data_IF_158816796981
#
_entry.id   IF_158816796981
#
_cell.length_a   1.000
_cell.length_b   1.000
_cell.length_c   1.000
_cell.angle_alpha   90.00
_cell.angle_beta   90.00
_cell.angle_gamma   90.00
#
_symmetry.space_group_name_H-M   'P 1'
#
loop_
_entity.id
_entity.type
_entity.pdbx_description
1 polymer ?
#
# COMPACT_ATOMS: atom_id res chain seq x y z
N UNK A 1 -63.14 0.62 23.36
CA UNK A 1 -62.48 1.16 22.17
C UNK A 1 -61.70 2.22 22.73
N UNK A 2 -60.59 2.19 22.73
CA UNK A 2 -59.35 1.84 21.51
C UNK A 2 -57.82 1.32 22.65
N UNK A 3 -58.17 0.20 22.65
CA UNK A 3 -56.45 -0.58 22.49
C UNK A 3 -55.59 0.42 21.81
N UNK A 4 -54.57 1.23 22.82
CA UNK A 4 -53.02 1.44 21.90
C UNK A 4 -52.03 0.62 21.35
N UNK A 5 -52.01 0.28 20.45
CA UNK A 5 -51.08 -0.63 19.95
C UNK A 5 -49.99 0.29 19.92
N UNK A 6 -48.69 -0.06 20.76
CA UNK A 6 -47.64 0.57 20.60
C UNK A 6 -46.86 -0.49 19.79
N UNK A 7 -46.72 0.12 18.87
CA UNK A 7 -45.58 -0.26 17.75
C UNK A 7 -44.29 -0.52 17.98
N UNK A 8 -43.80 -1.35 18.68
CA UNK A 8 -42.41 -1.59 18.64
C UNK A 8 -41.90 -1.48 17.84
N UNK A 9 -40.94 -0.35 17.32
CA UNK A 9 -39.71 -0.60 16.63
C UNK A 9 -38.85 -0.72 16.93
N UNK A 10 -39.02 -2.04 16.52
CA UNK A 10 -37.32 -3.42 16.22
C UNK A 10 -36.22 -2.61 15.61
N UNK A 11 -35.80 -1.89 16.84
CA UNK A 11 -34.27 -1.13 16.39
C UNK A 11 -33.64 -2.89 15.56
N UNK A 12 -33.55 -2.28 13.90
CA UNK A 12 -32.60 -3.38 13.14
C UNK A 12 -31.20 -3.54 13.75
N UNK A 13 -30.82 -4.59 14.58
CA UNK A 13 -29.34 -4.62 14.94
C UNK A 13 -28.50 -4.67 13.97
N UNK A 14 -28.22 -3.39 13.84
CA UNK A 14 -27.07 -3.50 12.51
C UNK A 14 -26.31 -5.15 12.71
N UNK A 15 -26.07 -5.72 11.31
CA UNK A 15 -25.67 -6.89 11.56
C UNK A 15 -23.73 -7.18 11.82
N UNK A 16 -24.16 -7.80 12.73
CA UNK A 16 -22.31 -8.05 12.94
C UNK A 16 -21.55 -7.74 11.62
N UNK A 17 -20.13 -7.30 11.99
CA UNK A 17 -19.01 -7.01 10.70
C UNK A 17 -19.09 -8.08 10.17
N UNK A 18 -18.73 -9.27 11.24
CA UNK A 18 -18.74 -10.67 10.90
C UNK A 18 -19.64 -11.63 9.51
N UNK A 19 -20.75 -10.78 9.91
CA UNK A 19 -21.85 -11.62 8.86
C UNK A 19 -21.98 -10.85 8.02
N UNK A 20 -21.38 -9.72 7.47
CA UNK A 20 -21.05 -8.41 6.07
C UNK A 20 -19.98 -9.23 5.59
N UNK A 21 -20.26 -10.15 4.14
CA UNK A 21 -19.53 -10.54 2.83
C UNK A 21 -18.62 -9.52 2.77
N UNK A 22 -17.16 -9.51 2.74
CA UNK A 22 -16.02 -8.83 2.60
C UNK A 22 -15.98 -8.63 1.28
N UNK A 23 -17.13 -8.41 0.05
CA UNK A 23 -17.07 -8.06 -1.30
C UNK A 23 -18.19 -6.98 -1.38
N UNK A 24 -18.67 -7.01 -0.07
CA UNK A 24 -19.69 -6.11 -0.13
C UNK A 24 -18.92 -4.35 -0.81
N UNK A 25 -18.36 -4.19 0.25
CA UNK A 25 -17.05 -2.95 -0.45
C UNK A 25 -15.93 -2.92 -1.52
N UNK A 26 -16.33 -4.05 -2.26
CA UNK A 26 -15.17 -4.26 -3.48
C UNK A 26 -15.45 -2.65 -4.41
N UNK A 27 -16.68 -2.26 -4.48
CA UNK A 27 -16.69 -1.08 -5.20
C UNK A 27 -16.82 0.03 -4.56
N UNK A 28 -16.98 -0.13 -3.33
CA UNK A 28 -17.29 1.15 -2.37
C UNK A 28 -16.31 1.99 -2.62
N UNK A 29 -16.16 3.55 -3.24
CA UNK A 29 -15.58 4.70 -3.38
C UNK A 29 -15.37 5.94 -2.49
N UNK A 30 -14.55 6.11 -1.99
CA UNK A 30 -14.15 7.33 -1.30
C UNK A 30 -14.00 8.33 -1.83
N UNK A 31 -14.01 9.79 -1.66
CA UNK A 31 -13.30 10.65 -2.55
C UNK A 31 -12.07 10.85 -2.09
N UNK A 32 -11.38 11.17 -2.95
CA UNK A 32 -10.13 11.32 -3.05
C UNK A 32 -9.53 12.47 -2.12
N UNK A 33 -10.47 13.94 -1.87
CA UNK A 33 -9.69 14.95 -0.98
C UNK A 33 -9.86 14.49 0.68
N UNK A 34 -10.95 13.35 0.93
CA UNK A 34 -11.44 12.89 2.32
C UNK A 34 -9.86 11.72 2.43
N UNK A 35 -10.11 11.50 1.92
CA UNK A 35 -8.28 10.07 1.83
C UNK A 35 -7.00 11.20 1.78
N UNK A 36 -6.61 12.46 1.13
CA UNK A 36 -5.51 13.30 1.14
C UNK A 36 -5.92 14.16 2.23
N UNK A 37 -6.95 14.74 3.24
CA UNK A 37 -6.85 15.35 4.41
C UNK A 37 -6.90 13.91 5.40
N UNK A 38 -6.93 12.96 5.28
CA UNK A 38 -6.85 12.23 6.39
C UNK A 38 -5.42 11.82 6.35
N UNK A 39 -4.95 11.53 5.19
CA UNK A 39 -3.21 11.43 5.15
C UNK A 39 -2.35 12.77 5.69
N UNK A 40 -2.74 13.63 5.37
CA UNK A 40 -2.05 14.69 5.77
C UNK A 40 -2.00 15.22 7.39
N UNK A 41 -3.28 14.53 7.46
CA UNK A 41 -3.30 14.49 9.72
C UNK A 41 -2.15 13.33 10.28
N UNK A 42 -2.23 12.33 9.38
CA UNK A 42 -1.67 11.47 9.67
C UNK A 42 -0.05 11.25 9.66
N UNK A 43 0.26 12.21 8.53
CA UNK A 43 1.60 12.94 8.68
C UNK A 43 2.09 13.70 9.41
N UNK A 44 1.53 14.95 9.49
CA UNK A 44 1.22 15.72 10.86
C UNK A 44 1.34 15.37 12.26
N UNK A 45 0.77 14.68 12.47
CA UNK A 45 0.76 13.39 13.93
C UNK A 45 2.07 12.69 13.77
N UNK A 46 2.51 11.97 12.86
CA UNK A 46 3.83 11.54 12.53
C UNK A 46 5.11 12.11 13.08
N UNK A 47 5.00 13.50 12.58
CA UNK A 47 5.89 14.20 12.04
C UNK A 47 6.05 14.80 13.81
N UNK A 48 4.84 15.09 14.84
CA UNK A 48 5.05 15.88 16.64
C UNK A 48 5.90 15.00 16.76
N UNK A 49 6.27 13.64 16.80
CA UNK A 49 6.37 12.02 17.74
C UNK A 49 7.82 11.75 17.17
N UNK A 50 8.16 12.80 16.17
CA UNK A 50 9.45 11.95 15.87
C UNK A 50 10.67 13.01 15.54
N UNK A 51 12.17 12.70 16.05
CA UNK A 51 13.09 13.57 15.98
C UNK A 51 13.70 13.91 14.50
N UNK A 52 13.32 13.07 13.58
CA UNK A 52 14.24 13.48 12.40
C UNK A 52 13.53 12.78 11.16
N UNK A 53 13.73 13.29 9.80
CA UNK A 53 13.32 12.72 8.27
C UNK A 53 13.15 11.11 8.42
N UNK A 54 14.20 10.71 8.70
CA UNK A 54 14.50 9.06 8.51
C UNK A 54 13.40 8.51 9.22
N UNK A 55 13.29 8.86 10.78
CA UNK A 55 12.24 8.23 11.92
C UNK A 55 11.03 8.61 11.10
N UNK A 56 10.40 9.81 10.54
CA UNK A 56 9.02 10.07 10.44
C UNK A 56 9.09 9.09 8.87
N UNK A 57 9.55 8.93 7.88
CA UNK A 57 9.71 7.49 7.34
C UNK A 57 9.50 6.39 7.61
N UNK A 58 10.10 6.31 8.46
CA UNK A 58 9.88 4.48 9.43
C UNK A 58 8.49 4.65 9.69
N UNK A 59 8.27 5.69 10.42
CA UNK A 59 6.90 5.50 10.68
C UNK A 59 5.97 5.94 9.94
N UNK A 60 5.98 6.50 8.80
CA UNK A 60 4.88 6.19 7.81
C UNK A 60 5.13 4.81 7.13
N UNK A 61 6.29 4.09 7.00
CA UNK A 61 6.75 2.83 6.59
C UNK A 61 5.70 1.61 7.19
N UNK A 62 6.09 2.24 8.74
CA UNK A 62 4.97 1.25 9.80
C UNK A 62 3.05 1.19 9.34
N UNK A 63 3.22 2.51 9.18
CA UNK A 63 1.68 2.70 8.57
C UNK A 63 1.36 2.12 7.83
N UNK A 64 2.17 1.87 7.03
CA UNK A 64 2.29 1.41 5.16
C UNK A 64 1.93 -0.12 5.46
N UNK A 65 2.90 -0.31 6.36
CA UNK A 65 3.21 -2.13 6.59
C UNK A 65 1.65 -2.76 7.12
N UNK A 66 0.94 -1.64 8.42
CA UNK A 66 -0.17 -2.27 8.79
C UNK A 66 -1.16 -2.37 7.57
N UNK A 67 -1.52 -1.79 6.67
CA UNK A 67 -2.10 -1.32 5.35
C UNK A 67 -1.81 -2.80 4.56
N UNK A 68 -0.67 -2.75 3.95
CA UNK A 68 -0.38 -4.15 3.18
C UNK A 68 -0.67 -5.44 3.82
N UNK A 69 -0.78 -5.70 4.88
CA UNK A 69 -0.89 -6.72 5.41
C UNK A 69 -2.55 -7.33 4.99
N UNK A 70 -3.54 -6.06 5.36
CA UNK A 70 -4.80 -6.21 5.39
C UNK A 70 -4.89 -6.35 4.03
N UNK A 71 -4.43 -5.38 3.11
CA UNK A 71 -5.00 -5.83 2.17
C UNK A 71 -4.58 -6.86 0.86
N UNK A 72 -2.93 -7.66 1.39
CA UNK A 72 -2.88 -9.11 1.34
C UNK A 72 -3.81 -9.98 1.39
N UNK A 73 -4.37 -10.28 2.65
CA UNK A 73 -5.66 -10.90 2.69
C UNK A 73 -6.99 -10.52 2.29
N UNK A 74 -7.10 -9.22 2.17
CA UNK A 74 -8.13 -9.05 1.65
C UNK A 74 -8.23 -9.47 -0.42
N UNK A 75 -7.29 -9.11 -1.02
CA UNK A 75 -6.79 -9.24 -2.34
C UNK A 75 -6.42 -11.05 -2.23
N UNK A 76 -5.79 -11.44 -1.55
CA UNK A 76 -5.78 -13.09 -2.40
C UNK A 76 -7.43 -13.86 -1.85
N UNK A 77 -8.05 -13.45 -1.10
CA UNK A 77 -9.61 -13.92 -0.67
C UNK A 77 -10.29 -13.43 -2.45
N UNK A 78 -10.34 -11.59 -2.62
CA UNK A 78 -11.14 -11.73 -3.58
C UNK A 78 -11.04 -12.03 -4.39
N UNK A 79 -9.60 -11.98 -5.26
CA UNK A 79 -9.43 -12.82 -6.75
C UNK A 79 -9.44 -14.21 -6.48
N UNK A 80 -9.67 -15.11 -5.80
CA UNK A 80 -9.76 -16.69 -5.42
C UNK A 80 -8.74 -16.69 -5.50
N UNK A 81 -6.88 -16.35 -5.39
CA UNK A 81 -6.12 -16.70 -5.39
C UNK A 81 -5.78 -17.92 -4.80
N UNK A 82 -5.93 -19.39 -5.46
CA UNK A 82 -5.95 -20.60 -4.77
C UNK A 82 -4.39 -21.06 -4.78
N UNK A 83 -3.43 -20.43 -5.42
CA UNK A 83 -2.04 -20.82 -5.49
C UNK A 83 -1.32 -19.56 -5.19
N UNK A 84 -0.68 -19.61 -3.81
CA UNK A 84 0.59 -18.99 -3.65
C UNK A 84 1.71 -18.47 -4.56
N UNK A 85 2.08 -17.22 -4.84
CA UNK A 85 3.04 -17.25 -6.12
C UNK A 85 4.53 -17.81 -4.87
N UNK A 86 5.39 -18.31 -6.05
CA UNK A 86 6.64 -18.75 -5.69
C UNK A 86 8.09 -18.31 -6.50
N UNK A 87 7.32 -17.88 -7.27
CA UNK A 87 8.59 -16.67 -8.17
C UNK A 87 8.35 -15.04 -8.24
N UNK A 88 9.62 -14.50 -7.44
CA UNK A 88 9.72 -13.14 -7.66
C UNK A 88 8.85 -12.79 -8.37
N UNK A 89 9.29 -12.98 -9.88
CA UNK A 89 8.72 -11.42 -10.44
C UNK A 89 7.35 -11.99 -10.56
N UNK A 90 6.08 -13.13 -10.52
CA UNK A 90 4.96 -12.98 -10.00
C UNK A 90 4.30 -12.15 -8.92
N UNK A 91 5.02 -12.07 -8.15
CA UNK A 91 4.72 -11.75 -6.84
C UNK A 91 4.67 -9.97 -7.46
N UNK A 92 5.84 -9.83 -7.83
CA UNK A 92 6.01 -8.02 -8.22
C UNK A 92 4.93 -7.73 -9.25
N UNK A 93 4.49 -8.71 -10.35
CA UNK A 93 3.79 -8.26 -10.43
C UNK A 93 2.30 -8.51 -10.09
N UNK A 94 1.92 -9.08 -9.27
CA UNK A 94 0.77 -8.90 -8.45
C UNK A 94 0.69 -7.61 -7.43
N UNK A 95 1.98 -6.98 -7.06
CA UNK A 95 2.44 -6.02 -6.81
C UNK A 95 1.97 -4.51 -7.26
N UNK A 96 2.89 -4.82 -8.91
CA UNK A 96 2.38 -4.13 -9.72
C UNK A 96 0.68 -3.54 -10.25
N UNK A 97 0.32 -4.54 -10.36
CA UNK A 97 -0.74 -4.52 -11.46
C UNK A 97 -2.05 -4.66 -10.15
N UNK A 98 -2.39 -5.87 -9.24
CA UNK A 98 -3.16 -6.17 -8.29
C UNK A 98 -3.61 -4.76 -7.45
N UNK A 99 -2.56 -4.93 -6.45
CA UNK A 99 -2.23 -4.33 -5.17
C UNK A 99 -2.28 -2.61 -5.66
N UNK A 100 -1.47 -2.22 -6.71
CA UNK A 100 -1.59 -1.03 -6.93
C UNK A 100 -2.90 -0.45 -7.42
N UNK A 101 -3.55 -0.94 -8.25
CA UNK A 101 -4.97 -0.88 -8.61
C UNK A 101 -6.00 -0.98 -7.48
N UNK A 102 -6.00 -1.59 -6.31
CA UNK A 102 -6.67 -1.80 -5.50
C UNK A 102 -6.42 -0.58 -4.28
N UNK A 103 -5.58 -0.12 -4.44
CA UNK A 103 -5.23 1.26 -3.87
C UNK A 103 -5.19 2.24 -4.56
N UNK A 104 -4.73 2.19 -5.92
CA UNK A 104 -4.86 3.74 -6.48
C UNK A 104 -5.45 3.97 -8.02
N UNK A 105 -6.59 2.89 -7.78
CA UNK A 105 -7.20 2.93 -9.24
C UNK A 105 -6.37 2.78 -10.78
N UNK A 106 -5.26 2.68 -10.44
CA UNK A 106 -4.40 2.27 -11.77
C UNK A 106 -2.85 1.36 -11.36
N UNK A 107 -2.69 0.65 -12.54
CA UNK A 107 -1.68 -0.29 -12.16
C UNK A 107 -0.58 0.34 -12.22
N UNK A 108 0.58 0.29 -11.47
CA UNK A 108 1.89 1.29 -11.56
C UNK A 108 2.32 1.77 -13.10
N UNK A 109 3.09 2.10 -13.08
CA UNK A 109 3.48 2.44 -14.26
C UNK A 109 5.21 1.91 -14.85
N UNK A 110 5.68 1.69 -14.17
CA UNK A 110 6.75 0.43 -14.60
C UNK A 110 7.07 -0.46 -13.35
N UNK A 111 7.47 -1.55 -13.83
CA UNK A 111 8.34 -3.06 -13.01
C UNK A 111 9.57 -3.42 -13.35
N UNK A 112 10.65 -2.95 -13.12
CA UNK A 112 12.05 -2.42 -13.67
C UNK A 112 12.82 -3.54 -12.97
N UNK A 113 13.99 -4.63 -13.45
CA UNK A 113 15.14 -5.31 -12.80
C UNK A 113 16.41 -4.29 -12.38
N UNK A 114 17.24 -4.15 -11.73
CA UNK A 114 18.26 -2.95 -11.39
C UNK A 114 18.99 -3.97 -12.28
N UNK A 115 20.26 -3.04 -13.60
CA UNK A 115 20.99 -3.37 -13.94
C UNK A 115 22.16 -3.63 -13.12
N UNK A 116 22.62 -3.09 -12.48
CA UNK A 116 23.68 -3.00 -11.72
C UNK A 116 23.26 -3.94 -10.27
N UNK A 117 22.36 -4.37 -10.09
CA UNK A 117 22.09 -5.30 -8.69
C UNK A 117 21.04 -6.75 -8.99
N UNK A 118 21.91 -7.64 -8.41
CA UNK A 118 20.92 -8.56 -9.24
C UNK A 118 19.31 -8.79 -8.25
N UNK A 119 19.94 -8.86 -6.79
CA UNK A 119 18.86 -8.57 -5.75
C UNK A 119 17.77 -7.16 -5.89
N UNK A 120 18.08 -6.30 -6.44
CA UNK A 120 17.22 -5.44 -6.36
C UNK A 120 16.20 -5.41 -7.70
N UNK A 121 14.97 -4.64 -7.87
CA UNK A 121 13.57 -4.21 -8.18
C UNK A 121 13.33 -3.12 -8.16
N UNK A 122 12.51 -2.79 -9.24
CA UNK A 122 11.87 -1.19 -9.03
C UNK A 122 10.34 -1.40 -9.65
N UNK A 123 9.66 -0.62 -8.86
CA UNK A 123 8.21 -0.08 -9.12
C UNK A 123 8.21 1.02 -9.38
N UNK A 124 7.75 1.49 -10.24
CA UNK A 124 7.94 3.39 -10.65
C UNK A 124 6.61 3.75 -10.77
N UNK A 125 6.12 5.04 -10.21
CA UNK A 125 4.54 5.63 -10.34
C UNK A 125 4.91 7.00 -10.61
N UNK A 126 4.54 7.49 -11.96
CA UNK A 126 4.55 8.67 -12.78
C UNK A 126 3.90 10.17 -12.00
N UNK A 127 3.02 9.57 -11.35
CA UNK A 127 1.85 10.79 -10.85
C UNK A 127 1.66 9.72 -9.44
N UNK A 128 2.12 9.99 -8.32
CA UNK A 128 1.35 9.50 -6.87
C UNK A 128 0.56 9.64 -6.65
N UNK A 129 -0.84 9.40 -6.43
CA UNK A 129 -2.07 9.29 -6.00
C UNK A 129 -2.30 10.23 -4.25
N UNK A 130 -1.47 9.41 -4.01
CA UNK A 130 -1.65 9.77 -2.29
C UNK A 130 -0.67 11.10 -2.01
N UNK A 131 0.47 11.08 -2.95
CA UNK A 131 1.09 12.41 -2.60
C UNK A 131 1.06 13.15 -3.51
N UNK A 132 0.84 13.13 -4.26
CA UNK A 132 0.03 14.65 -5.30
C UNK A 132 -0.32 15.99 -4.87
N UNK A 133 -0.78 16.22 -4.41
CA UNK A 133 -1.04 17.48 -2.97
C UNK A 133 -0.79 17.69 -2.36
N UNK A 134 0.85 16.81 -1.91
CA UNK A 134 1.38 17.17 -0.31
C UNK A 134 2.29 17.96 -0.79
N UNK A 135 2.83 19.06 -0.46
CA UNK A 135 3.75 20.07 -0.73
C UNK A 135 4.44 19.99 0.49
N UNK A 136 5.47 19.87 0.22
CA UNK A 136 6.86 19.39 1.17
C UNK A 136 7.29 20.65 1.45
N UNK A 137 7.92 21.34 2.92
CA UNK A 137 8.37 22.19 2.94
C UNK A 137 10.01 22.17 2.61
N UNK A 138 10.56 23.05 2.83
CA UNK A 138 11.89 23.33 1.93
C UNK A 138 12.56 22.20 2.92
N UNK A 139 13.08 22.59 4.32
CA UNK A 139 13.55 22.01 5.29
C UNK A 139 13.45 20.67 5.52
N UNK A 140 12.55 20.04 4.82
CA UNK A 140 12.45 18.53 4.59
C UNK A 140 12.17 17.95 3.42
N UNK A 141 13.43 18.74 2.45
CA UNK A 141 12.92 18.15 1.10
C UNK A 141 13.90 17.01 0.69
N UNK A 142 14.16 16.34 1.64
CA UNK A 142 14.71 14.67 1.49
C UNK A 142 13.69 13.77 2.34
N UNK A 143 12.50 14.46 2.85
CA UNK A 143 11.22 13.74 3.00
C UNK A 143 10.79 12.64 2.24
N UNK A 144 10.55 11.49 1.82
CA UNK A 144 9.98 10.84 0.97
C UNK A 144 8.58 10.76 1.60
N UNK A 145 7.08 11.09 1.31
CA UNK A 145 5.86 10.54 2.44
C UNK A 145 5.48 9.12 1.41
N UNK A 146 5.76 8.66 0.26
CA UNK A 146 5.79 7.42 -0.33
C UNK A 146 6.75 6.08 0.41
N UNK A 147 7.18 6.45 1.65
CA UNK A 147 7.63 5.78 2.65
C UNK A 147 6.52 4.92 3.27
N UNK A 148 5.46 5.61 3.22
CA UNK A 148 4.04 4.98 3.71
C UNK A 148 3.74 3.76 2.41
N UNK A 149 3.67 4.37 1.20
CA UNK A 149 4.22 3.21 -0.03
C UNK A 149 4.73 1.84 0.15
N UNK A 150 5.92 2.02 0.46
CA UNK A 150 6.87 0.70 0.42
C UNK A 150 6.54 0.74 1.85
N UNK A 151 6.05 0.81 2.59
CA UNK A 151 5.38 0.20 3.69
C UNK A 151 4.35 -1.29 3.43
N UNK A 152 3.89 -1.13 2.74
CA UNK A 152 2.88 -1.12 1.85
C UNK A 152 3.55 -2.71 0.72
N UNK A 153 4.31 -2.18 -0.14
CA UNK A 153 4.75 -3.10 -0.41
C UNK A 153 5.83 -4.37 -0.04
N UNK A 154 6.37 -3.65 1.47
CA UNK A 154 7.16 -4.58 1.98
C UNK A 154 6.41 -5.45 3.13
N UNK A 155 5.38 -5.29 3.18
CA UNK A 155 4.15 -5.96 4.10
C UNK A 155 3.65 -7.53 3.04
N UNK A 156 3.33 -6.70 1.54
CA UNK A 156 3.12 -7.48 0.88
C UNK A 156 3.95 -8.93 0.48
N UNK A 157 5.29 -8.19 0.05
CA UNK A 157 6.31 -9.10 0.38
C UNK A 157 6.34 -10.00 1.47
N UNK A 158 6.67 -9.53 2.12
CA UNK A 158 6.93 -10.49 3.56
C UNK A 158 5.88 -11.33 3.62
N UNK A 159 4.19 -10.95 3.54
CA UNK A 159 3.51 -11.95 3.80
C UNK A 159 3.12 -13.22 2.47
N UNK A 160 4.02 -12.49 1.62
CA UNK A 160 4.25 -13.75 0.36
C UNK A 160 5.26 -14.50 0.77
N UNK A 161 6.04 -14.46 1.66
CA UNK A 161 7.63 -15.38 2.26
C UNK A 161 8.25 -14.80 1.32
N UNK A 162 8.73 -13.23 0.94
CA UNK A 162 10.00 -13.28 -0.29
C UNK A 162 10.20 -11.21 0.82
N UNK A 163 10.90 -11.91 1.92
CA UNK A 163 11.71 -10.79 2.79
C UNK A 163 12.69 -9.76 1.79
N UNK A 164 12.53 -8.73 1.88
CA UNK A 164 13.27 -7.61 1.23
C UNK A 164 12.75 -6.19 2.00
N UNK A 165 14.08 -5.33 2.18
CA UNK A 165 13.82 -3.95 2.34
C UNK A 165 13.48 -2.81 1.17
N UNK A 166 12.12 -2.05 1.52
CA UNK A 166 11.38 -1.60 0.77
C UNK A 166 11.85 0.02 0.91
N UNK A 167 12.32 1.09 0.00
CA UNK A 167 12.88 2.17 0.18
C UNK A 167 11.57 2.75 -0.80
N UNK A 168 11.43 4.35 -0.76
CA UNK A 168 10.45 5.27 -1.86
C UNK A 168 11.45 6.14 -1.73
N UNK A 169 11.60 6.64 -3.47
CA UNK A 169 12.60 7.31 -3.80
C UNK A 169 11.91 8.42 -4.99
N UNK A 170 12.02 10.00 -5.45
CA UNK A 170 11.46 10.35 -5.94
C UNK A 170 12.63 10.52 -6.97
N UNK A 171 12.03 10.09 -8.44
CA UNK A 171 13.43 10.38 -9.62
C UNK A 171 12.60 10.84 -10.31
N UNK A 172 12.59 12.72 -10.71
CA UNK A 172 12.17 13.21 -11.24
C UNK A 172 12.24 12.63 -12.88
N UNK A 173 11.21 12.60 -13.85
CA UNK A 173 11.42 12.57 -15.43
C UNK A 173 10.54 13.21 -16.26
N UNK A 174 11.44 13.58 -17.29
CA UNK A 174 10.50 14.92 -18.19
C UNK A 174 8.92 14.45 -18.36
N UNK A 175 7.94 15.69 -17.44
CA UNK A 175 6.59 15.51 -17.74
C UNK A 175 6.12 15.31 -16.15
N UNK A 176 7.10 14.10 -15.57
CA UNK A 176 6.74 13.78 -13.89
C UNK A 176 7.33 14.42 -13.29
N UNK A 177 7.59 15.30 -12.51
CA UNK A 177 8.47 15.57 -11.54
C UNK A 177 8.22 15.48 -10.03
N UNK A 178 7.16 14.56 -9.85
CA UNK A 178 6.86 13.24 -8.59
C UNK A 178 6.92 12.46 -8.82
N UNK A 179 7.34 11.67 -9.96
CA UNK A 179 7.72 10.48 -10.11
C UNK A 179 8.62 9.92 -8.88
N UNK A 180 7.75 8.95 -8.26
CA UNK A 180 8.32 8.11 -7.33
C UNK A 180 8.44 6.48 -7.76
N UNK A 181 10.06 5.98 -7.38
CA UNK A 181 10.16 4.49 -7.97
C UNK A 181 10.12 4.55 -6.14
N UNK A 182 9.59 3.19 -5.99
CA UNK A 182 9.87 1.96 -5.02
C UNK A 182 10.81 1.16 -5.19
N UNK A 183 11.88 0.98 -4.24
CA UNK A 183 13.10 -0.02 -4.70
C UNK A 183 12.79 -1.12 -3.77
N UNK A 184 12.71 -2.15 -4.00
CA UNK A 184 12.93 -3.06 -3.44
C UNK A 184 14.16 -3.88 -3.71
N UNK A 185 14.88 -4.02 -2.57
CA UNK A 185 16.09 -4.95 -2.33
C UNK A 185 16.21 -6.60 -1.34
N UNK A 186 15.35 -7.57 -2.19
CA UNK A 186 15.73 -8.99 -2.01
C UNK A 186 16.66 -9.25 -0.61
N UNK A 187 16.04 -9.95 0.24
CA UNK A 187 16.80 -10.72 1.10
C UNK A 187 17.58 -11.83 0.50
N UNK A 188 18.99 -12.62 0.52
CA UNK A 188 19.91 -13.15 -0.03
C UNK A 188 19.27 -14.58 -0.21
N UNK A 189 18.09 -14.67 1.06
CA UNK A 189 17.63 -16.27 1.21
C UNK A 189 16.44 -16.13 -0.53
N UNK A 190 16.14 -15.02 -0.32
CA UNK A 190 15.12 -15.40 -1.51
C UNK A 190 15.67 -15.58 -2.94
N UNK A 191 16.66 -14.68 -3.27
CA UNK A 191 17.35 -15.03 -4.48
C UNK A 191 18.46 -16.54 -4.25
N UNK A 192 18.55 -16.92 -3.63
CA UNK A 192 19.24 -18.72 -3.59
C UNK A 192 17.87 -19.61 -3.67
N UNK A 193 16.59 -19.52 -3.08
CA UNK A 193 15.40 -19.71 -3.45
C UNK A 193 14.72 -19.26 -4.97
N UNK A 194 15.09 -18.85 -5.16
CA UNK A 194 14.87 -18.19 -7.07
C UNK A 194 15.77 -19.03 -7.54
N UNK A 195 16.85 -19.35 -7.41
CA UNK A 195 18.18 -19.98 -8.33
C UNK A 195 17.53 -21.66 -7.87
N UNK A 196 16.93 -22.01 -7.16
CA UNK A 196 16.74 -23.18 -6.83
C UNK A 196 15.45 -23.50 -7.66
N UNK A 197 14.69 -22.83 -8.56
CA UNK A 197 13.37 -22.31 -8.88
C UNK A 197 13.79 -22.35 -10.65
N UNK A 198 15.28 -22.24 -10.84
CA UNK A 198 14.72 -21.82 -12.68
C UNK A 198 15.01 -23.47 -13.16
#
# INVERSE_FOLDING_TARGET
MQSSVYSEQRITRAKSILEKNLNKSKGAEVSLSAQTFLFSEMLQYAQKRVNGIQDLERKLNEFGYRVGSRVLELLAWREKVAKREIKVINVLYFIHSTVWKALFGKQADSLEKSTENEDEYMISDNEPVLTRYISVPKELSQLNCNAFVAGIVEAVLDGCQFPARVTAHTVPQDGFPQRTTILIKLDQEVLEREELLK
#
